data_IF_689525848039
#
_entry.id   IF_689525848039
#
_cell.length_a   1.000
_cell.length_b   1.000
_cell.length_c   1.000
_cell.angle_alpha   90.00
_cell.angle_beta   90.00
_cell.angle_gamma   90.00
#
_symmetry.space_group_name_H-M   'P 1'
#
loop_
_entity.id
_entity.type
_entity.pdbx_description
1 polymer ?
#
# COMPACT_ATOMS: atom_id res chain seq x y z
N UNK A 1 -5.99 -17.37 -1.16
CA UNK A 1 -7.50 -16.61 -0.95
C UNK A 1 -8.32 -16.71 0.65
N UNK A 2 -9.20 -15.95 1.07
CA UNK A 2 -9.46 -15.53 2.24
C UNK A 2 -11.14 -16.07 2.13
N UNK A 3 -11.77 -16.70 2.88
CA UNK A 3 -13.54 -16.49 2.44
C UNK A 3 -14.08 -16.27 4.01
N UNK A 4 -15.52 -15.61 3.80
CA UNK A 4 -16.10 -15.17 5.61
C UNK A 4 -17.48 -16.12 4.62
N UNK A 5 -17.99 -17.07 5.40
CA UNK A 5 -19.53 -17.32 4.96
C UNK A 5 -20.27 -17.23 6.28
N UNK A 6 -21.16 -16.18 5.81
CA UNK A 6 -22.55 -15.47 7.07
C UNK A 6 -23.19 -17.04 6.93
N UNK A 7 -23.50 -16.81 8.28
CA UNK A 7 -24.69 -18.08 8.99
C UNK A 7 -24.54 -18.96 9.75
N UNK A 8 -25.18 -19.95 9.52
CA UNK A 8 -25.19 -21.30 10.92
C UNK A 8 -23.73 -22.17 9.77
N UNK A 9 -22.68 -22.88 11.26
CA UNK A 9 -21.47 -23.25 10.32
C UNK A 9 -22.20 -24.48 10.15
N UNK A 10 -21.93 -24.98 8.59
CA UNK A 10 -21.90 -26.23 7.91
C UNK A 10 -20.67 -26.93 7.05
N UNK A 11 -20.85 -27.56 7.43
CA UNK A 11 -19.65 -28.92 6.37
C UNK A 11 -19.29 -29.18 5.11
N UNK A 12 -21.04 -28.78 4.72
CA UNK A 12 -21.23 -28.84 3.57
C UNK A 12 -21.12 -27.88 2.37
N UNK A 13 -20.66 -27.01 2.92
CA UNK A 13 -19.73 -25.70 1.97
C UNK A 13 -18.45 -26.30 1.39
N UNK A 14 -18.46 -26.08 -0.06
CA UNK A 14 -17.47 -26.16 -1.28
C UNK A 14 -17.09 -24.92 -1.79
N UNK A 15 -15.92 -25.10 -2.36
CA UNK A 15 -15.68 -23.51 -3.25
C UNK A 15 -15.14 -23.83 -4.06
N UNK A 16 -15.25 -23.37 -5.34
CA UNK A 16 -14.66 -23.64 -6.79
C UNK A 16 -14.21 -22.62 -7.13
N UNK A 17 -12.90 -22.20 -7.84
CA UNK A 17 -12.11 -20.99 -7.70
C UNK A 17 -11.56 -21.27 -9.18
N UNK A 18 -11.83 -20.39 -9.93
CA UNK A 18 -11.61 -20.49 -11.59
C UNK A 18 -10.97 -19.51 -11.69
N UNK A 19 -9.55 -19.61 -12.68
CA UNK A 19 -8.97 -18.24 -13.17
C UNK A 19 -8.18 -18.01 -14.69
N UNK A 20 -8.62 -17.32 -15.68
CA UNK A 20 -7.97 -17.09 -16.71
C UNK A 20 -7.23 -15.82 -17.13
N UNK A 21 -5.93 -16.25 -17.27
CA UNK A 21 -5.60 -15.02 -18.32
C UNK A 21 -4.88 -15.38 -19.84
N UNK A 22 -5.34 -14.71 -20.72
CA UNK A 22 -5.03 -15.62 -22.41
C UNK A 22 -5.10 -16.93 -22.64
N UNK A 23 -3.83 -17.66 -22.33
CA UNK A 23 -3.54 -18.97 -22.62
C UNK A 23 -3.54 -19.68 -21.26
N UNK A 24 -2.79 -18.69 -20.18
CA UNK A 24 -2.95 -19.43 -18.98
C UNK A 24 -4.18 -19.28 -17.85
N UNK A 25 -4.49 -20.76 -17.66
CA UNK A 25 -5.84 -20.96 -16.73
C UNK A 25 -5.42 -21.71 -15.72
N UNK A 26 -6.18 -21.30 -14.38
CA UNK A 26 -5.89 -22.52 -13.21
C UNK A 26 -7.75 -22.72 -13.06
N UNK A 27 -7.99 -24.00 -12.34
CA UNK A 27 -9.47 -24.70 -11.50
C UNK A 27 -8.99 -24.83 -10.12
N UNK A 28 -9.38 -24.55 -9.16
CA UNK A 28 -9.26 -25.51 -7.73
C UNK A 28 -10.41 -25.13 -7.03
N UNK A 29 -10.70 -26.98 -6.37
CA UNK A 29 -12.14 -27.29 -6.03
C UNK A 29 -11.33 -27.48 -4.47
N UNK A 30 -11.82 -26.71 -3.71
CA UNK A 30 -12.09 -27.22 -2.12
C UNK A 30 -13.88 -27.80 -2.09
N UNK A 31 -13.59 -29.08 -1.79
CA UNK A 31 -15.45 -30.20 -1.38
C UNK A 31 -15.55 -29.94 -0.40
N UNK A 32 -14.99 -29.23 0.68
CA UNK A 32 -15.18 -29.14 1.82
C UNK A 32 -14.65 -27.75 2.94
N UNK A 33 -15.43 -26.81 3.20
CA UNK A 33 -14.36 -25.34 3.95
C UNK A 33 -15.29 -26.02 5.47
N UNK A 34 -13.86 -26.11 6.17
CA UNK A 34 -14.08 -26.69 7.91
C UNK A 34 -14.29 -25.49 8.76
N UNK A 35 -14.31 -24.11 8.45
CA UNK A 35 -14.76 -23.11 8.89
C UNK A 35 -15.30 -21.95 8.02
N UNK A 36 -16.39 -21.09 8.70
CA UNK A 36 -16.81 -20.13 7.97
C UNK A 36 -16.15 -18.97 7.97
N UNK A 37 -14.41 -18.32 8.27
CA UNK A 37 -13.81 -17.97 8.13
C UNK A 37 -12.38 -18.65 8.16
N UNK A 38 -11.17 -18.25 6.60
CA UNK A 38 -10.19 -19.37 6.96
C UNK A 38 -9.29 -18.57 5.70
N UNK A 39 -8.49 -18.88 5.52
CA UNK A 39 -7.44 -18.76 4.29
C UNK A 39 -7.05 -20.17 4.02
N UNK A 40 -7.25 -20.16 2.12
CA UNK A 40 -6.97 -21.42 1.47
C UNK A 40 -5.70 -20.93 0.40
N UNK A 41 -4.97 -21.50 0.30
CA UNK A 41 -3.36 -22.19 -0.10
C UNK A 41 -4.14 -22.60 -1.59
N UNK A 42 -3.10 -22.25 -2.87
CA UNK A 42 -3.12 -23.31 -4.12
C UNK A 42 -2.03 -22.50 -4.82
N UNK A 43 -1.63 -23.80 -5.68
CA UNK A 43 -0.22 -23.46 -6.72
C UNK A 43 -0.93 -23.02 -8.06
N UNK A 44 -0.60 -22.20 -8.62
CA UNK A 44 -0.71 -21.86 -10.07
C UNK A 44 0.61 -22.00 -10.93
N UNK A 45 0.27 -23.63 -11.70
CA UNK A 45 1.52 -23.88 -12.42
C UNK A 45 1.84 -22.83 -13.48
N UNK A 46 3.15 -21.97 -13.97
CA UNK A 46 3.02 -21.41 -15.11
C UNK A 46 2.63 -20.28 -15.59
N UNK A 47 2.19 -19.43 -14.62
CA UNK A 47 1.25 -17.94 -13.97
C UNK A 47 2.09 -16.86 -14.98
N UNK A 48 1.27 -16.31 -16.06
CA UNK A 48 1.24 -15.23 -16.52
C UNK A 48 1.65 -14.04 -15.11
N UNK A 49 2.84 -13.34 -15.06
CA UNK A 49 3.18 -12.30 -14.25
C UNK A 49 2.45 -10.87 -14.96
N UNK A 50 1.67 -10.48 -13.82
CA UNK A 50 1.45 -8.97 -13.86
C UNK A 50 2.68 -8.35 -13.76
N UNK A 51 2.99 -6.89 -14.61
CA UNK A 51 4.38 -6.11 -14.06
C UNK A 51 3.74 -4.79 -14.02
N UNK A 52 4.67 -4.13 -13.67
CA UNK A 52 4.69 -2.97 -13.44
C UNK A 52 4.67 -2.10 -14.59
N UNK A 53 4.15 -1.24 -14.76
CA UNK A 53 4.80 -0.13 -16.38
C UNK A 53 5.81 0.06 -16.55
N UNK A 54 6.21 -0.26 -18.22
CA UNK A 54 7.35 -0.14 -18.47
C UNK A 54 8.13 -1.49 -18.50
N UNK A 55 7.70 -2.29 -17.82
CA UNK A 55 8.72 -3.47 -17.00
C UNK A 55 7.98 -5.03 -17.69
N UNK A 56 6.96 -5.08 -18.08
CA UNK A 56 6.28 -6.25 -18.72
C UNK A 56 4.91 -5.92 -18.92
N UNK A 57 3.59 -7.03 -19.33
CA UNK A 57 2.41 -6.93 -19.71
C UNK A 57 1.84 -6.76 -18.40
N UNK A 58 0.46 -6.39 -18.29
CA UNK A 58 -0.12 -6.53 -17.12
C UNK A 58 -0.93 -7.39 -17.31
N UNK A 59 -0.76 -8.70 -16.86
CA UNK A 59 -1.39 -9.91 -16.85
C UNK A 59 -2.13 -9.90 -15.82
N UNK A 60 -3.95 -10.00 -16.01
CA UNK A 60 -4.69 -10.12 -14.92
C UNK A 60 -5.90 -10.81 -15.18
N UNK A 61 -5.87 -11.93 -14.42
CA UNK A 61 -6.60 -12.99 -14.21
C UNK A 61 -7.97 -13.00 -13.97
N UNK A 62 -8.74 -13.37 -15.08
CA UNK A 62 -10.05 -12.87 -14.50
C UNK A 62 -10.76 -14.25 -13.64
N UNK A 63 -10.80 -13.85 -12.58
CA UNK A 63 -11.27 -14.96 -11.61
C UNK A 63 -12.93 -14.77 -11.35
N UNK A 64 -13.07 -16.19 -10.83
CA UNK A 64 -14.60 -16.96 -10.39
C UNK A 64 -14.52 -17.56 -9.47
N UNK A 65 -14.75 -17.15 -8.33
CA UNK A 65 -15.07 -18.16 -6.96
C UNK A 65 -16.35 -18.08 -6.88
N UNK A 66 -17.22 -19.42 -6.78
CA UNK A 66 -18.40 -20.00 -6.66
C UNK A 66 -18.42 -20.89 -5.24
N UNK A 67 -19.05 -20.23 -4.49
CA UNK A 67 -20.15 -21.22 -3.75
C UNK A 67 -20.88 -21.42 -3.21
N UNK A 68 -20.62 -23.03 -2.72
CA UNK A 68 -21.54 -24.19 -2.73
C UNK A 68 -22.04 -24.81 -1.40
N UNK A 69 -23.54 -24.99 -1.54
CA UNK A 69 -23.97 -25.47 -0.06
C UNK A 69 -24.70 -27.00 -0.82
N UNK A 70 -23.68 -27.88 -0.74
CA UNK A 70 -24.31 -28.95 -1.20
C UNK A 70 -23.81 -28.96 -2.79
N UNK A 71 -25.18 -29.15 -3.54
CA UNK A 71 -25.30 -29.08 -5.39
C UNK A 71 -25.64 -27.56 -5.61
N UNK A 72 -26.43 -26.96 -4.22
CA UNK A 72 -26.68 -25.53 -4.94
C UNK A 72 -25.64 -24.27 -4.46
N UNK A 73 -25.81 -23.39 -5.97
CA UNK A 73 -24.90 -22.14 -6.00
C UNK A 73 -25.76 -21.37 -4.90
N UNK A 74 -24.66 -20.97 -3.69
CA UNK A 74 -25.25 -19.82 -2.73
C UNK A 74 -24.52 -18.23 -2.97
N UNK A 75 -23.46 -18.43 -3.65
CA UNK A 75 -22.91 -17.06 -3.91
C UNK A 75 -21.82 -17.47 -5.31
N UNK A 76 -21.76 -16.26 -5.91
CA UNK A 76 -20.90 -15.98 -6.76
C UNK A 76 -19.70 -14.69 -6.91
N UNK A 77 -18.21 -14.98 -6.90
CA UNK A 77 -18.21 -13.77 -7.01
C UNK A 77 -17.04 -13.62 -8.14
N UNK A 78 -16.76 -12.41 -9.21
CA UNK A 78 -15.72 -12.30 -10.20
C UNK A 78 -14.91 -11.18 -9.37
N UNK A 79 -13.94 -11.46 -9.86
CA UNK A 79 -12.88 -10.17 -9.91
C UNK A 79 -11.41 -10.29 -10.33
N UNK A 80 -10.62 -9.42 -10.90
CA UNK A 80 -9.54 -9.13 -11.62
C UNK A 80 -8.42 -9.41 -10.80
N UNK A 81 -7.33 -10.37 -10.73
CA UNK A 81 -5.90 -10.68 -10.35
C UNK A 81 -4.80 -10.88 -11.08
N UNK A 82 -3.44 -9.78 -10.68
CA UNK A 82 -2.30 -10.52 -11.20
C UNK A 82 -1.44 -11.11 -10.26
N UNK A 83 -0.67 -12.19 -10.60
CA UNK A 83 0.05 -12.88 -10.26
C UNK A 83 1.71 -12.11 -10.35
N UNK A 84 2.13 -11.72 -9.16
CA UNK A 84 3.10 -10.72 -9.10
C UNK A 84 4.09 -10.87 -7.58
N UNK A 85 4.92 -10.68 -7.23
CA UNK A 85 5.95 -10.19 -5.96
C UNK A 85 6.05 -8.84 -6.15
N UNK A 86 6.12 -8.08 -4.99
CA UNK A 86 6.11 -6.98 -5.14
C UNK A 86 7.75 -7.25 -3.41
N UNK A 87 8.42 -6.85 -3.03
CA UNK A 87 9.61 -6.25 -1.96
C UNK A 87 9.89 -4.99 -1.92
N UNK A 88 9.75 -4.52 -0.91
CA UNK A 88 10.42 -3.22 -0.69
C UNK A 88 11.65 -3.63 0.40
N UNK A 89 12.78 -3.28 -0.42
CA UNK A 89 14.66 -3.39 0.66
C UNK A 89 14.85 -2.08 0.96
N UNK A 90 14.81 -2.06 2.37
CA UNK A 90 15.50 -0.39 2.72
C UNK A 90 16.34 -1.13 3.91
N UNK A 91 17.45 0.38 4.22
CA UNK A 91 18.02 0.21 5.41
C UNK A 91 17.57 0.95 6.84
N UNK A 92 18.09 0.62 7.45
CA UNK A 92 17.43 1.35 8.87
C UNK A 92 17.86 3.34 8.67
N UNK A 93 19.21 3.03 7.71
CA UNK A 93 19.50 4.56 7.50
C UNK A 93 20.57 4.57 6.86
N UNK A 94 20.98 5.75 5.97
CA UNK A 94 21.83 6.09 5.15
C UNK A 94 23.03 6.80 6.01
N UNK A 95 24.17 6.69 5.26
CA UNK A 95 25.47 7.66 5.64
C UNK A 95 26.15 8.98 4.50
N UNK A 96 26.56 9.08 5.02
CA UNK A 96 26.84 10.85 3.48
C UNK A 96 27.59 10.22 2.34
N UNK A 97 28.29 8.93 2.46
CA UNK A 97 29.10 7.91 1.41
C UNK A 97 28.36 7.36 0.62
N UNK A 98 26.77 7.79 0.46
CA UNK A 98 25.68 6.80 -0.25
C UNK A 98 25.29 5.39 0.27
N UNK A 99 25.85 5.29 1.21
CA UNK A 99 25.54 3.55 2.28
C UNK A 99 24.14 3.78 2.55
N UNK A 100 22.87 2.61 1.97
CA UNK A 100 22.00 2.48 2.39
C UNK A 100 20.96 2.06 1.13
N UNK A 101 20.02 1.91 1.27
CA UNK A 101 18.92 1.61 0.18
C UNK A 101 17.39 1.85 0.61
N UNK A 102 16.66 1.97 -0.14
CA UNK A 102 15.01 2.31 -0.34
C UNK A 102 14.53 1.85 -1.83
N UNK A 103 14.27 0.54 -2.03
CA UNK A 103 13.95 0.26 -3.58
C UNK A 103 12.98 -0.82 -3.57
N UNK A 104 12.41 -1.03 -4.89
CA UNK A 104 11.54 -1.63 -5.10
C UNK A 104 11.94 -2.65 -5.92
N UNK A 105 11.65 -3.94 -5.86
CA UNK A 105 11.78 -5.24 -6.63
C UNK A 105 9.99 -5.92 -7.24
N UNK A 106 9.73 -5.62 -8.43
CA UNK A 106 8.47 -6.29 -8.80
C UNK A 106 9.32 -7.52 -9.68
N UNK A 107 8.90 -8.87 -8.74
CA UNK A 107 9.07 -10.35 -9.88
C UNK A 107 10.05 -10.42 -9.20
N UNK A 108 10.81 -9.79 -8.86
CA UNK A 108 12.76 -10.11 -8.75
C UNK A 108 13.40 -9.14 -9.17
N UNK A 109 12.69 -8.13 -9.84
CA UNK A 109 13.41 -7.12 -10.80
C UNK A 109 13.84 -5.35 -10.01
N UNK A 110 14.68 -5.29 -9.63
CA UNK A 110 15.19 -3.74 -9.05
C UNK A 110 14.13 -2.76 -10.44
N UNK A 111 13.50 -2.06 -9.56
CA UNK A 111 12.29 -1.01 -9.95
C UNK A 111 12.20 0.52 -9.70
N UNK A 112 13.24 1.04 -10.62
CA UNK A 112 12.90 2.60 -10.83
C UNK A 112 11.72 3.01 -11.11
N UNK A 113 11.44 3.75 -9.36
CA UNK A 113 9.80 4.38 -9.46
C UNK A 113 10.05 5.86 -10.02
N UNK A 114 8.74 6.07 -10.85
CA UNK A 114 8.71 7.38 -11.33
C UNK A 114 7.18 7.40 -11.12
N UNK A 115 7.14 8.17 -10.09
CA UNK A 115 5.81 8.80 -9.20
C UNK A 115 5.78 9.69 -8.79
N UNK A 116 4.01 9.84 -8.65
CA UNK A 116 3.65 11.35 -7.92
C UNK A 116 2.43 11.01 -6.67
N UNK A 117 2.63 11.69 -5.41
CA UNK A 117 1.61 11.78 -4.45
C UNK A 117 -0.27 12.24 -4.78
N UNK A 118 -1.25 11.22 -4.40
CA UNK A 118 -2.47 11.06 -4.93
C UNK A 118 -3.47 12.09 -3.68
N UNK A 119 -3.66 13.40 -4.06
CA UNK A 119 -4.59 14.03 -2.97
C UNK A 119 -5.52 14.10 -3.22
N UNK A 120 -6.92 14.65 -2.31
CA UNK A 120 -8.32 14.81 -3.12
C UNK A 120 -8.32 15.14 -4.37
N UNK A 121 -9.10 15.24 -5.40
CA UNK A 121 -9.26 16.01 -6.53
C UNK A 121 -10.45 16.90 -6.28
N UNK A 122 -11.02 16.87 -5.28
CA UNK A 122 -11.79 18.04 -5.00
C UNK A 122 -11.94 18.31 -2.83
N UNK A 123 -12.35 19.52 -2.95
CA UNK A 123 -12.73 19.51 -1.64
C UNK A 123 -14.01 19.02 -0.98
N UNK A 124 -14.61 18.32 -2.05
CA UNK A 124 -16.15 17.99 -1.88
C UNK A 124 -15.53 16.53 -2.79
N UNK A 125 -15.32 15.61 -1.41
CA UNK A 125 -15.04 13.91 -2.72
C UNK A 125 -15.99 13.38 -3.21
N UNK A 126 -17.39 13.62 -2.82
CA UNK A 126 -18.38 13.41 -3.99
C UNK A 126 -18.85 14.11 -5.12
N UNK A 127 -17.55 14.88 -5.21
CA UNK A 127 -17.07 15.08 -6.59
C UNK A 127 -15.90 14.82 -7.42
N UNK A 128 -15.15 13.87 -6.46
CA UNK A 128 -14.04 13.51 -6.94
C UNK A 128 -13.99 12.53 -8.35
N UNK A 129 -15.46 11.71 -8.68
CA UNK A 129 -15.70 11.01 -9.97
C UNK A 129 -15.52 11.63 -10.86
N UNK A 130 -16.31 13.66 -10.95
CA UNK A 130 -15.88 13.93 -12.28
C UNK A 130 -14.68 14.23 -12.68
N UNK A 131 -13.50 14.27 -12.45
CA UNK A 131 -12.29 14.53 -12.22
C UNK A 131 -11.14 12.99 -12.10
N UNK A 132 -11.65 12.08 -12.05
CA UNK A 132 -11.05 11.16 -12.06
C UNK A 132 -10.44 10.52 -12.89
N UNK A 133 -11.30 10.05 -14.15
CA UNK A 133 -10.93 10.01 -15.72
C UNK A 133 -9.75 10.95 -15.41
N UNK A 134 -9.71 11.64 -15.77
CA UNK A 134 -8.92 13.00 -16.24
C UNK A 134 -6.95 13.14 -15.61
N UNK A 135 -7.62 13.14 -14.01
CA UNK A 135 -6.61 12.71 -13.17
C UNK A 135 -5.74 11.78 -13.37
N UNK A 136 -6.20 10.50 -13.86
CA UNK A 136 -5.87 9.09 -13.86
C UNK A 136 -5.22 9.07 -15.48
N UNK A 137 -6.01 9.60 -16.52
CA UNK A 137 -4.78 9.95 -17.80
C UNK A 137 -3.82 10.64 -17.66
N UNK A 138 -3.53 11.52 -17.33
CA UNK A 138 -2.82 12.24 -16.60
C UNK A 138 -1.31 11.45 -16.05
N UNK A 139 -1.42 11.01 -15.05
CA UNK A 139 -0.43 10.09 -14.60
C UNK A 139 0.20 9.27 -15.42
N UNK A 140 -0.63 8.51 -16.85
CA UNK A 140 0.01 7.94 -18.09
C UNK A 140 0.92 8.86 -18.52
N UNK A 141 0.33 10.41 -18.84
CA UNK A 141 0.80 10.96 -19.60
C UNK A 141 2.26 11.95 -19.08
N UNK A 142 2.41 11.60 -17.77
CA UNK A 142 3.51 12.15 -16.95
C UNK A 142 4.71 10.60 -17.01
N UNK A 143 4.40 9.65 -17.69
CA UNK A 143 4.77 8.45 -17.47
C UNK A 143 4.97 7.64 -16.02
N UNK A 144 3.99 7.88 -15.32
CA UNK A 144 3.89 7.52 -14.07
C UNK A 144 4.06 5.68 -14.16
N UNK A 145 4.45 5.17 -13.42
CA UNK A 145 4.41 3.86 -12.90
C UNK A 145 4.19 3.86 -11.47
N UNK A 146 3.92 4.77 -10.38
CA UNK A 146 3.83 4.74 -9.04
C UNK A 146 3.23 5.71 -9.00
N UNK A 147 2.15 5.52 -7.87
CA UNK A 147 1.53 6.76 -6.77
C UNK A 147 1.36 6.74 -5.48
N UNK A 148 1.61 7.45 -4.58
CA UNK A 148 1.29 7.04 -3.69
C UNK A 148 -0.09 8.11 -3.25
N UNK A 149 -0.99 7.25 -2.11
CA UNK A 149 -2.59 7.60 -1.75
C UNK A 149 -1.72 8.27 -0.13
N UNK A 150 -1.82 10.08 -0.31
CA UNK A 150 -1.35 10.56 0.91
C UNK A 150 -2.12 10.37 1.83
N UNK A 151 -1.21 9.82 3.04
CA UNK A 151 -2.80 10.19 4.41
C UNK A 151 -3.18 10.43 5.22
N UNK A 152 -3.00 12.18 4.16
CA UNK A 152 -4.01 13.45 4.48
C UNK A 152 -5.34 13.33 3.75
N UNK A 153 -5.66 12.06 3.07
CA UNK A 153 -6.60 12.03 1.90
C UNK A 153 -7.64 11.04 2.80
N UNK A 154 -8.40 10.46 1.58
CA UNK A 154 -9.55 9.19 2.12
C UNK A 154 -8.80 8.45 0.78
N UNK A 155 -9.61 7.06 1.48
CA UNK A 155 -9.38 5.92 0.40
C UNK A 155 -9.99 5.35 -0.09
N UNK A 156 -9.21 5.41 -1.77
CA UNK A 156 -9.65 5.71 -2.75
C UNK A 156 -10.58 4.51 -3.08
N UNK A 157 -11.32 4.42 -4.00
CA UNK A 157 -12.56 3.36 -4.53
C UNK A 157 -12.20 2.78 -5.50
N UNK A 158 -12.90 1.37 -5.49
CA UNK A 158 -12.00 0.50 -6.64
C UNK A 158 -11.67 0.92 -8.22
N UNK A 159 -12.62 1.47 -8.57
CA UNK A 159 -12.08 2.25 -10.32
C UNK A 159 -10.95 2.78 -9.97
N UNK A 160 -10.24 3.28 -8.93
CA UNK A 160 -9.38 4.17 -9.37
C UNK A 160 -8.07 3.14 -9.13
N UNK A 161 -8.48 1.61 -8.44
CA UNK A 161 -7.18 0.54 -8.20
C UNK A 161 -7.60 -0.22 -9.53
N UNK A 162 -8.84 -0.48 -9.78
CA UNK A 162 -8.60 -1.22 -11.05
C UNK A 162 -8.44 -0.49 -12.46
N UNK A 163 -8.15 1.24 -12.44
CA UNK A 163 -6.92 1.48 -13.50
C UNK A 163 -5.40 0.83 -13.36
N UNK A 164 -5.41 1.42 -12.26
CA UNK A 164 -3.88 1.07 -11.66
C UNK A 164 -3.55 -0.23 -12.18
N UNK A 165 -4.40 -1.43 -11.87
CA UNK A 165 -3.98 -2.53 -12.24
C UNK A 165 -4.05 -2.72 -13.62
N UNK A 166 -4.41 -2.18 -14.45
CA UNK A 166 -5.03 -2.36 -15.74
C UNK A 166 -3.41 -1.74 -16.33
N UNK A 167 -3.32 -0.22 -15.73
CA UNK A 167 -1.83 0.00 -16.64
C UNK A 167 -0.91 -0.08 -15.40
N UNK A 168 -0.41 -0.57 -14.84
CA UNK A 168 1.30 -1.64 -14.17
C UNK A 168 0.96 0.04 -13.46
N UNK A 169 0.37 0.11 -12.47
CA UNK A 169 0.95 1.56 -11.71
C UNK A 169 0.56 1.08 -10.62
N UNK A 170 2.25 1.26 -9.70
CA UNK A 170 2.18 0.56 -7.97
C UNK A 170 1.38 1.42 -7.44
N UNK A 171 0.48 0.92 -6.48
CA UNK A 171 0.13 2.01 -5.42
C UNK A 171 0.84 1.76 -3.90
N UNK A 172 1.13 3.01 -3.87
CA UNK A 172 1.64 2.74 -1.85
C UNK A 172 0.72 3.60 -1.48
N UNK A 173 -0.12 2.88 -0.68
CA UNK A 173 -1.26 3.51 0.35
C UNK A 173 -1.28 3.86 1.99
N UNK A 174 -0.76 5.08 2.37
CA UNK A 174 -0.84 5.74 3.48
C UNK A 174 -2.32 5.03 4.25
N UNK A 175 -2.63 5.13 5.48
CA UNK A 175 -3.26 5.16 6.19
C UNK A 175 -3.88 6.14 6.42
N UNK A 176 -5.12 6.82 6.90
CA UNK A 176 -5.73 8.23 6.99
C UNK A 176 -4.96 9.05 8.41
N UNK A 177 -3.88 9.10 8.09
CA UNK A 177 -3.22 9.64 9.33
C UNK A 177 -2.19 10.57 8.66
N UNK A 178 -1.97 11.80 9.33
CA UNK A 178 -1.03 12.71 8.58
C UNK A 178 -0.63 13.68 9.93
N UNK A 179 0.75 14.12 9.92
CA UNK A 179 1.24 14.97 10.32
C UNK A 179 1.16 15.40 11.95
N UNK A 180 0.79 14.37 12.51
CA UNK A 180 0.62 14.84 13.93
C UNK A 180 0.80 13.49 14.77
N UNK A 181 0.93 13.69 15.88
CA UNK A 181 0.40 13.02 17.08
C UNK A 181 -0.79 12.15 17.18
N UNK A 182 -1.58 10.87 17.52
CA UNK A 182 -2.56 10.37 17.63
C UNK A 182 -2.00 9.79 19.23
N UNK A 183 -3.62 9.68 19.93
CA UNK A 183 -4.15 9.19 21.09
C UNK A 183 -3.13 7.77 21.22
N UNK A 184 -2.84 7.05 22.06
CA UNK A 184 -2.09 5.69 22.11
C UNK A 184 -2.53 5.03 23.10
N UNK A 185 -4.17 5.72 23.82
CA UNK A 185 -4.83 5.02 24.70
C UNK A 185 -5.55 3.39 24.07
N UNK A 186 -5.93 2.75 24.42
CA UNK A 186 -6.75 1.25 23.73
C UNK A 186 -7.88 1.57 23.41
N UNK A 187 -8.75 2.74 23.65
CA UNK A 187 -10.07 2.86 22.62
C UNK A 187 -9.20 3.27 21.47
N UNK A 188 -8.37 4.29 21.38
CA UNK A 188 -8.14 4.64 19.77
C UNK A 188 -7.23 3.85 18.94
N UNK A 189 -6.72 2.80 19.69
CA UNK A 189 -5.91 1.99 18.52
C UNK A 189 -6.84 0.57 18.47
N UNK A 190 -7.78 0.43 18.78
CA UNK A 190 -9.47 -0.30 18.53
C UNK A 190 -10.07 0.36 17.37
N UNK A 191 -10.31 1.76 17.11
CA UNK A 191 -10.47 2.05 15.91
C UNK A 191 -9.82 1.86 14.78
N UNK A 192 -8.39 2.00 15.03
CA UNK A 192 -8.13 1.83 14.09
C UNK A 192 -7.37 0.56 13.54
N UNK A 193 -7.50 -0.07 14.61
CA UNK A 193 -7.74 -1.64 14.29
C UNK A 193 -9.01 -2.23 13.43
N UNK A 194 -10.31 -1.54 13.56
CA UNK A 194 -11.45 -1.80 12.93
C UNK A 194 -11.17 -1.20 11.74
N UNK A 195 -11.04 0.32 11.25
CA UNK A 195 -10.62 0.93 9.88
C UNK A 195 -9.19 -0.04 9.03
N UNK A 196 -8.52 -0.58 9.84
CA UNK A 196 -7.33 -1.22 9.13
C UNK A 196 -7.71 -2.51 8.80
N UNK A 197 -8.88 -2.90 9.57
CA UNK A 197 -9.66 -4.57 9.00
C UNK A 197 -10.52 -4.16 7.42
N UNK A 198 -11.44 -3.07 7.61
CA UNK A 198 -12.02 -2.68 6.98
C UNK A 198 -11.15 -2.22 5.22
N UNK A 199 -10.56 -1.34 5.57
CA UNK A 199 -9.32 -0.83 4.71
C UNK A 199 -9.02 -2.28 3.92
N UNK A 200 -8.05 -2.87 4.61
CA UNK A 200 -7.59 -4.01 4.20
C UNK A 200 -8.39 -5.21 3.52
N UNK A 201 -9.38 -5.41 3.86
CA UNK A 201 -10.50 -6.12 3.16
C UNK A 201 -10.82 -5.45 1.88
N UNK A 202 -11.44 -3.94 2.01
CA UNK A 202 -11.60 -3.70 0.89
C UNK A 202 -10.58 -3.50 -0.45
N UNK A 203 -9.17 -3.35 -0.42
CA UNK A 203 -8.30 -2.85 -1.13
C UNK A 203 -7.05 -4.22 -1.65
N UNK A 204 -6.68 -5.46 -0.60
CA UNK A 204 -6.08 -6.51 -0.60
C UNK A 204 -6.20 -6.90 -1.95
N UNK A 205 -7.22 -7.10 -2.60
CA UNK A 205 -7.01 -7.90 -3.66
C UNK A 205 -6.24 -6.87 -5.21
N UNK A 206 -6.33 -6.04 -4.99
CA UNK A 206 -5.61 -5.23 -5.90
C UNK A 206 -4.14 -5.68 -6.29
N UNK A 207 -4.21 -5.74 -7.53
CA UNK A 207 -2.09 -6.39 -8.01
C UNK A 207 -1.79 -4.78 -8.03
N UNK A 208 -2.28 -3.79 -8.05
CA UNK A 208 -1.31 -2.88 -8.23
C UNK A 208 -0.89 -2.55 -6.65
N UNK A 209 -1.57 -2.27 -6.13
CA UNK A 209 -1.04 -2.05 -4.39
C UNK A 209 0.04 -2.76 -3.79
N UNK A 210 0.82 -1.93 -3.93
CA UNK A 210 2.39 -2.56 -3.58
C UNK A 210 2.93 -2.54 -2.02
N UNK A 211 2.44 -1.07 -1.57
CA UNK A 211 2.73 -0.95 0.21
C UNK A 211 1.56 -0.69 0.85
N UNK A 212 1.70 -0.93 2.17
CA UNK A 212 1.10 -0.18 3.13
C UNK A 212 2.02 0.71 3.71
N UNK A 213 1.55 1.89 3.97
CA UNK A 213 1.91 2.68 5.14
C UNK A 213 1.19 3.16 6.04
N UNK A 214 1.92 2.92 7.44
CA UNK A 214 1.05 3.41 8.55
C UNK A 214 0.22 4.85 8.78
N UNK A 215 1.25 5.63 8.31
CA UNK A 215 1.03 7.02 8.19
C UNK A 215 1.90 8.21 7.29
N UNK A 216 1.37 9.22 7.16
CA UNK A 216 2.27 10.33 6.41
C UNK A 216 2.65 11.17 7.18
N UNK A 217 3.94 11.32 7.58
CA UNK A 217 4.79 12.19 8.61
C UNK A 217 4.81 12.21 10.20
N UNK A 218 3.97 11.17 10.41
CA UNK A 218 3.65 11.44 11.88
C UNK A 218 4.71 10.72 12.76
N UNK A 219 5.55 10.24 12.31
CA UNK A 219 6.90 9.70 12.92
C UNK A 219 8.21 11.39 13.16
N UNK A 220 8.24 12.02 11.66
CA UNK A 220 8.46 13.52 11.87
C UNK A 220 8.10 14.47 12.76
N UNK A 221 6.98 14.32 13.08
CA UNK A 221 6.17 15.35 13.76
C UNK A 221 6.38 14.80 15.17
N UNK A 222 6.26 13.74 15.34
CA UNK A 222 6.88 13.60 17.40
C UNK A 222 8.47 13.55 17.03
N UNK A 223 9.34 13.23 16.15
CA UNK A 223 10.47 13.54 16.68
C UNK A 223 11.26 15.02 16.15
N UNK A 224 10.89 14.95 15.24
CA UNK A 224 11.93 16.45 15.38
C UNK A 224 10.79 18.07 14.95
N UNK A 225 9.73 18.30 14.66
CA UNK A 225 8.77 19.11 14.55
C UNK A 225 8.73 20.09 15.97
N UNK A 226 8.72 19.19 16.90
CA UNK A 226 8.49 20.16 18.26
C UNK A 226 9.99 20.33 18.74
N UNK A 227 9.81 21.33 19.61
CA UNK A 227 11.06 21.33 20.99
C UNK A 227 11.71 20.05 21.40
N UNK A 228 12.73 20.01 21.56
CA UNK A 228 13.71 18.70 21.93
C UNK A 228 12.90 18.65 23.05
N UNK A 229 12.43 19.32 24.33
CA UNK A 229 12.23 18.92 25.32
C UNK A 229 10.50 18.13 25.05
N UNK A 230 9.94 18.51 23.70
CA UNK A 230 8.55 18.15 23.48
C UNK A 230 8.21 17.23 22.66
N UNK A 231 9.57 16.46 22.45
CA UNK A 231 10.18 15.53 21.01
C UNK A 231 9.82 14.25 21.71
N UNK A 232 9.09 13.13 20.74
CA UNK A 232 8.89 11.65 21.40
C UNK A 232 9.23 10.90 20.24
N UNK A 233 9.88 9.71 21.20
CA UNK A 233 10.69 8.43 20.48
C UNK A 233 8.95 8.04 19.40
N UNK A 234 9.39 7.96 18.01
CA UNK A 234 8.47 7.46 16.65
C UNK A 234 8.33 6.21 17.19
N UNK A 235 9.43 5.83 17.65
CA UNK A 235 8.85 4.08 17.60
C UNK A 235 7.74 3.43 18.86
N UNK A 236 7.89 4.63 19.53
CA UNK A 236 6.40 4.38 20.83
C UNK A 236 4.91 4.50 20.41
N UNK A 237 5.12 4.67 19.08
CA UNK A 237 3.80 5.43 17.83
C UNK A 237 2.86 3.31 17.67
N UNK A 238 2.17 3.07 18.70
CA UNK A 238 1.51 1.59 19.07
C UNK A 238 0.55 1.92 17.48
N UNK A 239 -0.06 2.72 17.00
CA UNK A 239 -1.08 2.64 16.38
C UNK A 239 0.09 1.82 14.97
N UNK A 240 0.95 2.32 14.56
CA UNK A 240 1.60 1.90 13.57
C UNK A 240 2.86 1.00 13.80
N UNK A 241 3.03 0.32 15.23
CA UNK A 241 3.94 -0.31 15.45
C UNK A 241 3.41 -1.64 15.97
N UNK A 242 1.82 -1.34 16.38
CA UNK A 242 1.39 -2.78 17.11
C UNK A 242 0.23 -2.90 16.19
N UNK A 243 -1.22 -2.15 16.38
CA UNK A 243 -2.24 -2.04 15.90
C UNK A 243 -2.55 -2.31 14.30
N UNK A 244 -2.19 -2.03 13.72
CA UNK A 244 -2.05 -2.01 12.00
C UNK A 244 -1.24 -3.38 11.49
N UNK A 245 0.32 -3.44 12.08
CA UNK A 245 0.59 -4.43 11.89
C UNK A 245 0.14 -6.08 12.18
N UNK A 246 -0.56 -5.62 13.75
CA UNK A 246 -1.77 -6.67 14.09
C UNK A 246 -2.15 -7.35 12.85
N UNK A 247 -3.04 -6.57 12.29
CA UNK A 247 -4.28 -6.92 11.72
C UNK A 247 -3.49 -7.09 10.11
N UNK A 248 -2.74 -6.39 9.18
CA UNK A 248 -1.61 -6.93 8.34
C UNK A 248 -1.49 -8.24 8.06
N UNK A 249 -0.52 -8.99 9.33
CA UNK A 249 -0.30 -10.23 9.53
C UNK A 249 -1.16 -11.10 9.22
N UNK A 250 -2.88 -10.86 9.73
CA UNK A 250 -3.57 -11.49 9.68
C UNK A 250 -4.41 -11.36 8.42
N UNK A 251 -4.63 -10.42 7.57
CA UNK A 251 -5.50 -10.41 6.26
C UNK A 251 -4.91 -9.89 4.95
N UNK A 252 -3.22 -9.81 5.14
CA UNK A 252 -2.61 -9.24 3.62
C UNK A 252 -0.92 -9.90 4.46
N UNK A 253 -0.57 -10.75 4.68
CA UNK A 253 0.93 -10.70 5.61
C UNK A 253 1.80 -10.81 4.57
N UNK A 254 2.03 -11.17 3.33
CA UNK A 254 2.42 -11.35 2.06
C UNK A 254 3.05 -9.42 1.65
N UNK A 255 2.40 -8.17 2.02
CA UNK A 255 2.26 -7.08 1.42
C UNK A 255 3.49 -6.88 2.39
N UNK A 256 4.63 -5.75 1.36
CA UNK A 256 5.22 -4.59 2.65
C UNK A 256 4.87 -3.82 3.55
N UNK A 257 5.18 -3.23 3.93
CA UNK A 257 4.42 -2.47 5.57
C UNK A 257 5.28 -1.59 5.77
N UNK A 258 5.17 -0.21 5.60
CA UNK A 258 6.17 0.76 6.08
C UNK A 258 5.40 1.59 7.55
N UNK A 259 6.17 1.42 8.47
CA UNK A 259 5.55 2.18 9.90
C UNK A 259 5.21 3.34 9.33
N UNK A 260 5.49 4.50 8.67
CA UNK A 260 5.70 5.71 8.58
C UNK A 260 6.28 5.97 7.38
N UNK A 261 5.96 7.34 6.33
CA UNK A 261 6.62 7.71 5.53
C UNK A 261 6.99 9.22 5.57
N UNK A 262 7.91 10.10 5.83
CA UNK A 262 9.30 8.90 6.72
C UNK A 262 9.30 8.01 7.36
N UNK A 263 10.04 7.06 7.55
CA UNK A 263 10.02 5.82 8.40
C UNK A 263 11.43 6.40 9.50
N UNK A 264 11.32 6.85 10.64
CA UNK A 264 12.26 7.14 11.66
C UNK A 264 12.31 5.61 12.62
N UNK A 265 13.75 5.26 12.32
CA UNK A 265 14.21 3.85 12.88
C UNK A 265 14.44 4.26 14.22
N UNK A 266 14.46 3.20 15.38
CA UNK A 266 15.29 3.45 16.68
C UNK A 266 16.64 3.78 15.79
N UNK A 267 17.00 3.08 15.55
CA UNK A 267 18.61 4.09 15.17
C UNK A 267 18.74 5.41 14.85
N UNK A 268 17.76 5.34 13.87
CA UNK A 268 17.84 7.03 13.53
C UNK A 268 17.42 7.62 14.72
N UNK A 269 16.22 7.61 15.39
CA UNK A 269 16.16 8.19 16.59
C UNK A 269 17.30 8.00 17.37
N UNK A 270 17.79 7.20 17.64
CA UNK A 270 18.80 7.31 18.68
C UNK A 270 20.23 8.00 18.55
N UNK A 271 20.43 8.38 17.17
CA UNK A 271 21.39 8.83 16.71
C UNK A 271 21.43 10.56 16.33
N UNK A 272 20.12 10.85 16.61
CA UNK A 272 19.37 12.41 16.24
C UNK A 272 19.92 12.22 15.08
N UNK A 273 19.56 10.93 13.87
CA UNK A 273 19.83 11.29 12.12
C UNK A 273 18.59 11.60 11.35
N UNK A 274 18.26 12.43 11.65
CA UNK A 274 17.19 13.29 10.48
C UNK A 274 17.49 13.10 9.50
N UNK A 275 18.90 13.22 8.75
CA UNK A 275 19.28 13.18 7.56
C UNK A 275 20.08 11.82 6.51
N UNK A 276 20.09 11.11 7.75
CA UNK A 276 19.91 10.21 7.15
C UNK A 276 19.35 8.78 7.15
N UNK A 277 17.93 9.55 6.83
CA UNK A 277 16.66 8.50 6.55
C UNK A 277 17.15 7.83 5.25
N UNK A 278 16.22 7.16 4.73
CA UNK A 278 17.02 6.26 3.42
C UNK A 278 15.75 6.72 2.57
N UNK A 279 14.65 7.34 3.28
CA UNK A 279 13.53 8.08 1.99
C UNK A 279 13.16 9.14 2.76
N UNK A 280 13.04 9.99 2.13
CA UNK A 280 12.56 11.63 2.79
C UNK A 280 11.72 12.61 2.08
N UNK A 281 11.03 13.37 2.66
CA UNK A 281 10.29 14.33 1.89
C UNK A 281 11.43 15.83 2.27
N UNK A 282 11.19 16.76 0.85
CA UNK A 282 11.99 17.59 0.70
C UNK A 282 11.52 18.39 0.19
N UNK A 283 10.93 19.07 1.55
CA UNK A 283 9.99 20.27 2.02
C UNK A 283 11.17 21.64 2.57
N UNK A 284 11.67 22.10 1.41
CA UNK A 284 12.55 23.26 2.28
C UNK A 284 12.55 25.10 1.63
N UNK A 285 12.99 25.36 1.85
CA UNK A 285 12.79 26.74 1.58
C UNK A 285 12.20 27.03 0.53
N UNK A 286 11.86 28.10 -0.03
CA UNK A 286 10.82 28.13 -1.10
C UNK A 286 11.46 29.94 -1.98
N UNK A 287 12.67 29.91 -1.32
CA UNK A 287 13.39 31.20 -2.25
C UNK A 287 13.62 31.31 -3.07
N UNK A 288 14.19 29.26 -3.68
CA UNK A 288 15.11 29.37 -4.75
C UNK A 288 14.64 27.92 -4.91
N UNK A 289 14.42 27.27 -6.17
CA UNK A 289 14.42 25.68 -5.84
C UNK A 289 15.69 25.12 -6.24
N UNK A 290 16.63 26.20 -6.89
CA UNK A 290 18.09 25.24 -6.73
C UNK A 290 18.87 25.94 -5.80
N UNK A 291 18.48 26.41 -4.58
CA UNK A 291 19.00 26.38 -3.58
C UNK A 291 19.55 25.03 -2.70
N UNK A 292 21.06 24.84 -1.99
CA UNK A 292 21.65 24.11 -1.92
C UNK A 292 20.62 22.90 -0.85
N UNK A 293 19.49 23.56 0.00
CA UNK A 293 18.79 22.05 0.43
C UNK A 293 18.48 21.48 -0.61
N UNK A 294 18.07 21.62 -1.99
CA UNK A 294 17.59 20.72 -2.96
C UNK A 294 18.72 20.41 -3.54
N UNK A 295 19.35 20.80 -4.05
CA UNK A 295 20.72 20.65 -4.92
C UNK A 295 21.58 19.60 -4.21
N UNK A 296 21.66 20.02 -2.76
CA UNK A 296 22.41 18.87 -1.53
C UNK A 296 21.87 17.82 -1.33
N UNK A 297 20.51 17.57 -1.77
CA UNK A 297 20.06 16.65 -0.80
C UNK A 297 20.10 15.10 -1.94
N UNK A 298 20.22 14.30 -0.98
CA UNK A 298 20.60 12.94 -1.64
C UNK A 298 19.99 11.52 -0.75
N UNK A 299 18.39 11.35 -0.92
CA UNK A 299 17.78 10.51 -0.58
C UNK A 299 18.31 9.51 -1.51
N UNK A 300 17.64 8.33 -1.15
CA UNK A 300 17.70 7.55 -1.76
C UNK A 300 16.27 7.05 -2.64
N UNK A 301 15.35 7.45 -1.92
CA UNK A 301 13.97 8.20 -2.60
C UNK A 301 13.60 8.77 -1.85
N UNK A 302 12.81 9.99 -2.48
CA UNK A 302 12.28 11.22 -2.08
C UNK A 302 10.75 11.15 -2.73
N UNK A 303 9.81 10.45 -1.55
CA UNK A 303 8.77 10.51 -1.50
C UNK A 303 7.61 11.33 -1.94
N UNK A 304 8.12 12.54 -1.49
CA UNK A 304 7.67 13.69 -1.56
C UNK A 304 8.63 15.17 -1.64
N UNK A 305 8.51 15.70 -3.05
CA UNK A 305 9.64 17.36 -3.13
C UNK A 305 8.49 17.83 -3.77
N UNK A 306 8.59 19.08 -3.26
CA UNK A 306 7.76 20.36 -3.81
C UNK A 306 8.45 21.95 -3.60
N UNK A 307 8.30 22.73 -4.04
CA UNK A 307 8.84 24.06 -4.14
C UNK A 307 7.11 24.65 -3.93
N UNK A 308 6.91 25.36 -5.18
CA UNK A 308 5.55 26.07 -5.31
C UNK A 308 4.67 25.46 -6.42
N UNK A 309 3.27 25.27 -6.15
CA UNK A 309 2.32 25.44 -6.89
C UNK A 309 2.12 26.22 -7.99
N UNK A 310 1.53 25.88 -9.33
CA UNK A 310 1.76 26.62 -10.50
C UNK A 310 0.47 27.53 -9.96
#
# INVERSE_FOLDING_TARGET
FSTVIGGDYSTEYSLDIKGECKESKFSVYFNKLWHNKGALTFTVESPLLWWARDMGEQNLYRVTATLYHGKEIVDTTEFNFGIRTVRLVKSDTTDNSGNGEFCFYVNGVRTYIRGTNWVPLDAFHSRDGERLKKALDMLLDINCNAVRCWGGSVYEDHEFFDFCDKNGILVWQDFAMGCATYPQNREFLEKMRVETEFIVKKLRKHTSLALWAGDNECDEAAAYWLDKSLSRDPNKNRITREAIPEVLKRLDPYREYLPSSPYVSERAWLNDNRNGLPENHLWGPRDYFKGEFYTGASPHFASEIGYHGC
#
